data_IF_027834974115
#
_entry.id   IF_027834974115
#
_cell.length_a   1.000
_cell.length_b   1.000
_cell.length_c   1.000
_cell.angle_alpha   90.00
_cell.angle_beta   90.00
_cell.angle_gamma   90.00
#
_symmetry.space_group_name_H-M   'P 1'
#
loop_
_entity.id
_entity.type
_entity.pdbx_description
1 polymer ?
#
# COMPACT_ATOMS: atom_id res chain seq x y z
N UNK A 1 3.20 -16.92 18.26
CA UNK A 1 2.19 -15.56 18.80
C UNK A 1 3.00 -14.85 19.43
N UNK A 2 3.79 -15.05 20.38
CA UNK A 2 3.97 -13.77 21.41
C UNK A 2 5.26 -13.01 20.53
N UNK A 3 6.17 -13.61 19.96
CA UNK A 3 6.84 -13.15 18.90
C UNK A 3 6.86 -12.31 17.94
N UNK A 4 5.98 -12.71 17.24
CA UNK A 4 5.42 -11.71 16.12
C UNK A 4 4.23 -10.54 16.37
N UNK A 5 4.19 -9.82 17.61
CA UNK A 5 3.75 -9.44 17.58
C UNK A 5 4.61 -8.04 18.49
N UNK A 6 5.65 -8.81 19.10
CA UNK A 6 6.90 -8.21 19.56
C UNK A 6 7.64 -7.33 18.24
N UNK A 7 7.84 -8.06 17.11
CA UNK A 7 8.27 -7.93 16.24
C UNK A 7 7.77 -6.64 15.09
N UNK A 8 6.39 -7.09 15.04
CA UNK A 8 5.28 -6.06 14.44
C UNK A 8 5.79 -5.00 14.85
N UNK A 9 5.47 -4.61 16.24
CA UNK A 9 5.45 -3.12 17.29
C UNK A 9 6.65 -2.77 16.74
N UNK A 10 7.82 -3.70 17.18
CA UNK A 10 9.32 -3.14 16.50
C UNK A 10 9.01 -1.97 15.18
N UNK A 11 8.70 -2.68 13.97
CA UNK A 11 8.66 -2.61 12.30
C UNK A 11 7.41 -1.48 12.82
N UNK A 12 6.43 -1.46 13.16
CA UNK A 12 5.79 0.03 13.42
C UNK A 12 6.06 0.80 13.84
N UNK A 13 6.60 0.62 15.13
CA UNK A 13 7.57 1.99 15.84
C UNK A 13 8.67 2.39 14.79
N UNK A 14 9.50 1.84 13.86
CA UNK A 14 10.04 2.69 13.24
C UNK A 14 9.67 3.14 12.18
N UNK A 15 8.44 2.40 11.38
CA UNK A 15 7.83 3.40 9.72
C UNK A 15 7.18 4.30 10.29
N UNK A 16 6.87 4.05 11.54
CA UNK A 16 5.98 5.48 12.02
C UNK A 16 6.78 6.83 12.52
N UNK A 17 8.35 6.29 12.92
CA UNK A 17 9.30 7.67 13.18
C UNK A 17 9.89 7.86 12.19
N UNK A 18 9.67 7.04 10.42
CA UNK A 18 10.48 7.44 9.57
C UNK A 18 9.59 8.66 8.67
N UNK A 19 10.82 9.51 7.95
CA UNK A 19 10.76 10.90 7.37
C UNK A 19 9.63 10.63 6.17
N UNK A 20 9.89 9.37 5.55
CA UNK A 20 8.75 9.41 4.67
C UNK A 20 7.64 9.16 4.95
N UNK A 21 7.33 8.11 6.17
CA UNK A 21 5.80 8.00 6.63
C UNK A 21 5.53 8.95 6.84
N UNK A 22 5.63 10.21 7.79
CA UNK A 22 4.89 11.61 8.04
C UNK A 22 5.38 12.56 6.84
N UNK A 23 5.98 12.14 6.09
CA UNK A 23 5.41 13.22 4.67
C UNK A 23 4.15 12.28 3.86
N UNK A 24 3.93 10.96 3.92
CA UNK A 24 3.32 10.42 3.48
C UNK A 24 2.17 10.16 4.42
N UNK A 25 1.99 10.55 5.66
CA UNK A 25 0.58 10.84 6.65
C UNK A 25 0.15 12.38 6.15
N UNK A 26 0.93 13.38 6.13
CA UNK A 26 0.79 14.62 5.50
C UNK A 26 0.53 14.63 4.34
N UNK A 27 1.25 14.55 3.72
CA UNK A 27 1.50 14.71 1.91
C UNK A 27 0.03 14.28 1.46
N UNK A 28 -0.19 13.04 1.64
CA UNK A 28 -1.85 12.37 1.19
C UNK A 28 -2.79 13.56 0.95
N UNK A 29 -3.36 13.39 2.69
CA UNK A 29 -4.41 14.39 2.64
C UNK A 29 -4.07 15.64 2.43
N UNK A 30 -2.97 16.27 2.02
CA UNK A 30 -2.67 17.64 1.67
C UNK A 30 -2.87 17.74 0.48
N UNK A 31 -2.83 16.43 -0.20
CA UNK A 31 -3.23 16.87 -1.77
C UNK A 31 -4.51 16.32 -2.32
N UNK A 32 -4.80 16.12 -1.42
CA UNK A 32 -6.58 15.62 -1.27
C UNK A 32 -7.44 17.13 -1.17
N UNK A 33 -6.65 18.17 -0.33
CA UNK A 33 -7.40 19.34 -0.32
C UNK A 33 -6.89 20.44 -1.49
N UNK A 34 -5.41 20.44 -1.32
CA UNK A 34 -5.11 20.69 -2.95
C UNK A 34 -5.29 20.35 -4.17
N UNK A 35 -6.63 19.18 -4.62
CA UNK A 35 -7.13 18.80 -5.34
C UNK A 35 -8.46 19.39 -5.91
N UNK A 36 -9.07 20.02 -4.51
CA UNK A 36 -10.27 21.31 -4.46
C UNK A 36 -9.72 22.74 -5.47
N UNK A 37 -8.79 22.79 -5.08
CA UNK A 37 -8.44 24.25 -5.70
C UNK A 37 -7.97 23.92 -7.16
N UNK A 38 -7.23 22.69 -7.77
CA UNK A 38 -6.73 23.01 -9.34
C UNK A 38 -8.19 22.34 -9.80
N UNK A 39 -9.73 21.40 -9.19
CA UNK A 39 -10.58 21.11 -10.08
C UNK A 39 -11.81 22.60 -9.64
N UNK A 40 -11.49 23.27 -10.77
CA UNK A 40 -12.82 24.56 -10.52
C UNK A 40 -14.43 23.76 -11.20
N UNK A 41 -14.25 22.61 -12.04
CA UNK A 41 -15.27 22.38 -12.47
C UNK A 41 -15.61 20.97 -12.30
N UNK A 42 -15.89 20.06 -11.17
CA UNK A 42 -16.21 18.67 -11.94
C UNK A 42 -17.27 18.63 -11.98
N UNK A 43 -18.11 18.04 -13.31
CA UNK A 43 -19.20 17.87 -14.01
C UNK A 43 -19.65 16.21 -13.51
N UNK A 44 -19.92 16.34 -12.13
CA UNK A 44 -20.83 15.79 -10.97
C UNK A 44 -19.84 14.55 -10.20
N UNK A 45 -18.72 14.35 -10.67
CA UNK A 45 -18.02 13.46 -10.26
C UNK A 45 -17.61 13.52 -9.07
N UNK A 46 -17.85 13.03 -7.66
CA UNK A 46 -17.02 13.05 -6.50
C UNK A 46 -15.42 13.39 -5.97
N UNK A 47 -15.53 14.05 -5.19
CA UNK A 47 -13.74 14.85 -5.47
C UNK A 47 -13.55 13.73 -4.50
N UNK A 48 -13.67 12.97 -3.76
CA UNK A 48 -13.59 11.82 -2.78
C UNK A 48 -13.36 10.90 -3.65
N UNK A 49 -13.88 10.13 -4.90
CA UNK A 49 -13.55 9.20 -5.68
C UNK A 49 -11.84 9.57 -6.24
N UNK A 50 -11.98 10.92 -6.65
CA UNK A 50 -10.85 10.59 -7.44
C UNK A 50 -9.48 10.69 -6.30
N UNK A 51 -9.83 11.32 -5.33
CA UNK A 51 -8.63 11.27 -4.24
C UNK A 51 -8.24 9.63 -3.77
N UNK A 52 -9.20 9.11 -3.93
CA UNK A 52 -9.12 7.49 -3.48
C UNK A 52 -8.34 7.02 -4.25
N UNK A 53 -8.55 7.06 -5.83
CA UNK A 53 -7.25 6.88 -6.70
C UNK A 53 -6.27 6.84 -7.03
N UNK A 54 -6.17 8.30 -6.51
CA UNK A 54 -5.01 9.15 -6.75
C UNK A 54 -3.97 8.46 -5.26
N UNK A 55 -4.71 8.55 -4.31
CA UNK A 55 -4.50 8.22 -3.17
C UNK A 55 -3.76 6.41 -3.17
N UNK A 56 -4.73 5.31 -3.88
CA UNK A 56 -4.58 4.17 -4.20
C UNK A 56 -3.23 4.16 -4.85
N UNK A 57 -2.18 5.06 -6.16
CA UNK A 57 -1.37 4.88 -6.66
C UNK A 57 -0.47 5.57 -6.36
N UNK A 58 -0.61 6.32 -5.56
CA UNK A 58 0.96 7.23 -4.75
C UNK A 58 1.06 6.51 -3.62
N UNK A 59 0.16 6.09 -2.74
CA UNK A 59 0.18 5.22 -1.31
C UNK A 59 1.04 3.58 -1.71
N UNK A 60 0.77 3.55 -3.02
CA UNK A 60 0.93 1.76 -3.44
C UNK A 60 2.48 1.82 -3.98
N UNK A 61 2.44 2.66 -4.60
CA UNK A 61 4.61 3.39 -5.42
C UNK A 61 5.05 3.37 -4.12
N UNK A 62 4.60 4.33 -2.85
CA UNK A 62 5.78 4.40 -2.08
C UNK A 62 5.50 3.64 -0.96
N UNK A 63 4.21 2.35 -0.50
CA UNK A 63 4.62 2.07 -0.14
C UNK A 63 5.17 0.72 -0.17
N UNK A 64 5.23 0.47 -1.94
CA UNK A 64 6.50 -0.82 -2.66
C UNK A 64 7.87 -0.20 -2.64
N UNK A 65 8.04 0.73 -2.80
CA UNK A 65 9.44 1.31 -2.68
C UNK A 65 10.11 1.25 -1.30
N UNK A 66 9.02 1.75 0.18
CA UNK A 66 9.63 1.29 1.31
C UNK A 66 9.89 -0.02 1.85
N UNK A 67 9.04 -0.63 1.08
CA UNK A 67 9.50 -2.19 1.63
C UNK A 67 10.81 -2.54 0.78
N UNK A 68 10.78 -2.54 -0.21
CA UNK A 68 12.08 -2.81 -0.96
C UNK A 68 12.86 -2.14 -0.78
N UNK A 69 13.46 -1.14 -0.75
CA UNK A 69 14.58 -0.41 -0.37
C UNK A 69 15.21 -0.44 1.34
N UNK A 70 13.89 -0.99 2.06
CA UNK A 70 14.41 -1.28 3.34
C UNK A 70 14.53 -2.56 3.41
N UNK A 71 14.35 -3.75 2.61
CA UNK A 71 14.79 -5.31 2.46
C UNK A 71 16.22 -5.26 2.26
N UNK A 72 16.27 -4.05 0.71
CA UNK A 72 17.70 -4.49 0.40
C UNK A 72 18.58 -3.37 1.60
N UNK A 73 18.40 -2.38 2.00
CA UNK A 73 19.25 -1.67 3.17
C UNK A 73 19.79 -2.68 4.26
N UNK A 74 18.65 -3.25 4.75
CA UNK A 74 18.77 -4.41 5.91
C UNK A 74 19.87 -5.57 5.61
N UNK A 75 19.40 -6.31 4.20
CA UNK A 75 20.30 -6.97 3.71
C UNK A 75 21.91 -6.59 3.89
N UNK A 76 22.07 -5.65 2.54
CA UNK A 76 22.95 -5.39 2.39
C UNK A 76 24.52 -4.50 3.93
N UNK A 77 23.44 -4.50 5.42
CA UNK A 77 23.81 -4.52 6.30
C UNK A 77 23.68 -5.30 6.81
N UNK A 78 23.88 -6.49 6.84
CA UNK A 78 23.70 -7.86 7.65
C UNK A 78 22.87 -7.89 8.48
N UNK A 79 22.09 -7.12 8.87
CA UNK A 79 20.85 -7.42 9.86
C UNK A 79 20.15 -8.80 10.34
N UNK A 80 20.02 -9.07 8.84
CA UNK A 80 19.64 -10.33 8.96
C UNK A 80 20.34 -11.34 9.59
N UNK A 81 21.65 -11.52 9.33
CA UNK A 81 22.50 -12.26 10.08
C UNK A 81 22.15 -12.41 11.47
N UNK A 82 21.78 -11.48 12.13
CA UNK A 82 21.40 -11.77 13.46
C UNK A 82 20.09 -12.66 13.78
N UNK A 83 18.93 -12.49 12.73
CA UNK A 83 17.90 -13.32 12.94
C UNK A 83 18.65 -14.89 12.38
N UNK A 84 19.30 -14.88 11.42
CA UNK A 84 19.98 -15.98 10.74
C UNK A 84 19.99 -17.03 12.21
N UNK A 85 20.61 -16.77 13.28
CA UNK A 85 21.40 -18.00 14.27
C UNK A 85 19.39 -18.14 14.99
N UNK A 86 18.64 -17.47 14.92
CA UNK A 86 17.76 -17.71 15.50
C UNK A 86 15.97 -18.34 14.77
N UNK A 87 16.02 -19.14 14.49
CA UNK A 87 14.67 -20.25 14.36
C UNK A 87 14.14 -19.82 13.16
N UNK A 88 13.63 -21.29 12.59
CA UNK A 88 12.87 -20.86 11.35
C UNK A 88 11.58 -20.29 11.30
N UNK A 89 10.85 -20.45 12.01
CA UNK A 89 9.59 -19.58 12.57
C UNK A 89 9.37 -18.28 12.50
N UNK A 90 10.89 -17.50 12.26
CA UNK A 90 11.09 -16.21 12.92
C UNK A 90 11.50 -15.37 11.83
N UNK A 91 12.18 -15.94 10.82
CA UNK A 91 12.19 -15.79 9.89
C UNK A 91 11.22 -14.81 8.66
N UNK A 92 9.77 -16.21 8.45
CA UNK A 92 8.76 -15.80 8.08
C UNK A 92 8.17 -14.69 8.96
N UNK A 93 7.91 -14.87 9.95
CA UNK A 93 7.15 -13.82 11.21
C UNK A 93 8.03 -12.29 11.07
N UNK A 94 9.42 -12.42 10.45
CA UNK A 94 9.91 -11.24 10.38
C UNK A 94 9.21 -10.24 9.11
N UNK A 95 9.31 -10.94 8.10
CA UNK A 95 8.71 -10.46 6.22
C UNK A 95 7.15 -10.13 6.37
N UNK A 96 6.31 -11.00 7.05
CA UNK A 96 5.20 -10.86 7.66
C UNK A 96 4.88 -9.51 8.12
N UNK A 97 5.58 -9.53 9.18
CA UNK A 97 5.43 -8.22 10.08
C UNK A 97 5.97 -6.73 9.43
N UNK A 98 7.09 -6.68 8.73
CA UNK A 98 6.91 -5.81 7.56
C UNK A 98 5.94 -5.66 6.59
N UNK A 99 5.48 -6.20 6.20
CA UNK A 99 4.08 -6.06 5.22
C UNK A 99 3.14 -5.93 5.74
N UNK A 100 2.74 -6.30 6.80
CA UNK A 100 1.81 -6.11 7.84
C UNK A 100 2.29 -4.42 8.03
N UNK A 101 3.19 -3.88 8.93
CA UNK A 101 3.40 -2.83 9.27
C UNK A 101 3.30 -1.82 7.81
N UNK A 102 3.82 -2.14 6.86
CA UNK A 102 4.03 -0.60 6.15
C UNK A 102 2.34 -0.88 5.26
N UNK A 103 1.39 -1.60 5.00
CA UNK A 103 0.23 -1.81 4.97
C UNK A 103 -0.66 -1.29 5.85
N UNK A 104 -0.54 -1.60 6.78
CA UNK A 104 -1.63 -0.71 8.11
C UNK A 104 -1.16 0.88 8.30
N UNK A 105 0.23 0.91 8.07
CA UNK A 105 0.60 2.74 7.97
C UNK A 105 -0.39 2.82 6.89
N UNK A 106 0.18 2.88 5.64
CA UNK A 106 -0.49 3.56 4.42
C UNK A 106 -1.88 3.61 4.32
N UNK A 107 -2.48 2.28 4.71
CA UNK A 107 -4.16 1.95 4.87
C UNK A 107 -4.36 3.42 5.94
N UNK A 108 -3.85 3.49 7.36
CA UNK A 108 -4.45 4.71 7.79
C UNK A 108 -4.18 5.72 7.12
N UNK A 109 -3.18 6.49 6.33
CA UNK A 109 -2.72 7.23 5.83
C UNK A 109 -3.84 7.68 4.28
N UNK A 110 -3.98 6.67 3.77
CA UNK A 110 -5.19 6.58 3.01
C UNK A 110 -6.80 6.61 3.63
N UNK A 111 -6.79 5.90 4.78
CA UNK A 111 -8.26 6.76 4.91
C UNK A 111 -8.33 8.08 5.85
N UNK A 112 -7.71 8.54 6.25
CA UNK A 112 -7.48 9.92 6.62
C UNK A 112 -7.49 10.99 5.49
N UNK A 113 -7.30 10.44 4.14
CA UNK A 113 -7.02 11.35 2.85
C UNK A 113 -8.12 11.13 2.40
N UNK A 114 -8.74 10.23 2.07
CA UNK A 114 -10.15 9.86 1.73
C UNK A 114 -11.22 10.34 2.71
N UNK A 115 -11.29 10.66 4.22
CA UNK A 115 -12.21 10.87 4.90
C UNK A 115 -11.90 12.69 4.69
N UNK A 116 -10.78 13.16 4.90
CA UNK A 116 -10.73 14.88 4.63
C UNK A 116 -11.42 14.94 2.72
N UNK A 117 -11.12 14.17 1.62
CA UNK A 117 -11.86 14.54 0.77
C UNK A 117 -13.19 14.33 0.82
N UNK A 118 -14.18 13.18 1.67
CA UNK A 118 -15.66 13.62 2.05
C UNK A 118 -15.71 14.63 2.57
N UNK A 119 -15.03 14.83 3.62
CA UNK A 119 -15.67 16.64 4.73
C UNK A 119 -15.38 17.76 3.49
N UNK A 120 -14.71 17.49 2.49
CA UNK A 120 -14.24 18.97 1.38
C UNK A 120 -15.99 18.52 0.86
N UNK A 121 -15.53 17.37 0.35
CA UNK A 121 -17.25 17.25 -0.55
C UNK A 121 -18.38 17.86 -0.19
N UNK A 122 -18.40 17.27 1.35
CA UNK A 122 -19.60 17.62 1.74
C UNK A 122 -19.71 19.51 2.40
N UNK A 123 -18.49 19.98 2.89
CA UNK A 123 -18.79 21.05 3.08
C UNK A 123 -18.21 22.46 2.06
N UNK A 124 -18.75 22.00 0.78
CA UNK A 124 -17.94 23.03 -0.82
C UNK A 124 -19.23 22.32 -1.75
N UNK A 125 -19.65 21.24 -1.84
CA UNK A 125 -20.39 20.78 -3.01
C UNK A 125 -21.96 20.44 -3.01
N UNK A 126 -22.09 20.72 -1.37
CA UNK A 126 -23.56 20.54 -0.82
C UNK A 126 -24.05 18.78 -0.98
N UNK A 127 -23.57 18.09 -1.43
CA UNK A 127 -23.18 16.29 -1.53
C UNK A 127 -24.14 15.68 -0.18
N UNK A 128 -24.73 15.10 -0.28
CA UNK A 128 -25.87 14.04 0.96
C UNK A 128 -24.99 12.94 0.77
N UNK A 129 -24.15 12.84 2.36
CA UNK A 129 -23.06 11.81 2.50
C UNK A 129 -23.75 10.22 2.28
N UNK A 130 -25.57 10.21 2.19
CA UNK A 130 -25.50 8.72 1.68
C UNK A 130 -25.59 8.76 -0.07
N UNK A 131 -25.50 9.40 -0.80
CA UNK A 131 -25.02 9.66 -2.30
C UNK A 131 -23.53 9.12 -2.10
N UNK A 132 -23.14 9.92 -1.26
CA UNK A 132 -21.16 9.64 -1.55
C UNK A 132 -20.52 8.25 -0.95
N UNK A 133 -21.14 7.71 0.03
CA UNK A 133 -21.07 6.71 0.84
C UNK A 133 -20.43 5.18 0.49
N UNK A 134 -21.50 4.53 -0.81
CA UNK A 134 -21.29 3.41 -1.61
C UNK A 134 -19.92 3.54 -2.72
N UNK A 135 -19.92 4.56 -3.33
CA UNK A 135 -18.94 5.39 -4.12
C UNK A 135 -17.16 5.31 -3.73
N UNK A 136 -17.29 6.32 -2.78
CA UNK A 136 -16.58 6.14 -1.45
C UNK A 136 -15.95 4.68 -0.71
N UNK A 137 -16.85 4.23 -0.09
CA UNK A 137 -16.60 2.28 0.09
C UNK A 137 -15.84 1.08 -0.82
N UNK A 138 -16.41 1.72 -2.38
CA UNK A 138 -15.49 1.18 -3.55
C UNK A 138 -14.48 1.33 -3.42
N UNK A 139 -14.01 2.82 -4.01
CA UNK A 139 -13.04 3.10 -4.08
C UNK A 139 -11.97 3.00 -2.87
N UNK A 140 -12.47 2.59 -1.81
CA UNK A 140 -11.44 2.67 -0.80
C UNK A 140 -10.72 1.11 -0.70
N UNK A 141 -11.92 0.04 -0.92
CA UNK A 141 -11.85 -1.03 -1.47
C UNK A 141 -11.03 -1.49 -2.53
N UNK A 142 -10.66 -1.06 -3.48
CA UNK A 142 -10.25 -0.59 -4.60
C UNK A 142 -8.63 -0.61 -4.57
N UNK A 143 -8.84 0.96 -3.27
CA UNK A 143 -7.03 1.86 -3.11
C UNK A 143 -6.19 0.35 -1.83
N UNK A 144 -7.48 -0.20 -1.55
CA UNK A 144 -6.44 -0.69 -0.09
C UNK A 144 -6.39 -2.27 -0.81
N UNK A 145 -6.82 -2.74 -1.88
CA UNK A 145 -6.52 -4.03 -2.84
C UNK A 145 -5.04 -3.82 -3.62
N UNK A 146 -4.88 -1.93 -4.39
CA UNK A 146 -4.06 -1.86 -4.99
C UNK A 146 -2.50 -1.96 -4.36
N UNK A 147 -2.76 -1.27 -2.84
CA UNK A 147 -2.01 -1.14 -2.18
C UNK A 147 -1.28 -2.91 -2.18
N UNK A 148 -2.13 -3.23 -1.19
CA UNK A 148 -1.72 -4.68 -0.78
C UNK A 148 -1.11 -5.46 -1.53
N UNK A 149 -1.40 -5.33 -3.24
CA UNK A 149 -0.92 -5.59 -3.96
C UNK A 149 0.67 -5.20 -4.57
N UNK A 150 1.10 -3.90 -4.37
CA UNK A 150 2.38 -2.77 -4.69
C UNK A 150 3.06 -3.52 -3.54
N UNK A 151 3.17 -3.41 -1.96
CA UNK A 151 3.50 -4.14 -1.01
C UNK A 151 4.06 -5.39 -1.27
N UNK A 152 3.41 -6.26 -1.81
CA UNK A 152 3.70 -7.92 -2.11
C UNK A 152 5.27 -7.38 -3.32
N UNK A 153 4.72 -6.96 -4.12
CA UNK A 153 5.68 -6.64 -5.15
C UNK A 153 6.90 -5.84 -4.88
N UNK A 154 6.60 -4.73 -3.91
CA UNK A 154 7.78 -4.08 -3.83
C UNK A 154 8.89 -5.51 -2.60
N UNK A 155 8.17 -6.16 -1.84
CA UNK A 155 9.00 -7.24 -0.94
C UNK A 155 9.71 -8.02 -2.07
N UNK A 156 9.06 -8.42 -2.87
CA UNK A 156 9.85 -9.45 -4.04
C UNK A 156 10.84 -8.78 -4.86
N UNK A 157 10.75 -7.65 -5.03
CA UNK A 157 12.10 -6.83 -5.65
C UNK A 157 13.16 -6.76 -4.58
N UNK A 158 13.01 -5.97 -3.47
CA UNK A 158 13.53 -6.00 -2.28
C UNK A 158 14.13 -7.53 -2.29
N UNK A 159 13.65 -8.58 -2.35
CA UNK A 159 14.46 -9.43 -1.73
C UNK A 159 15.31 -10.15 -3.32
N UNK A 160 14.70 -9.75 -4.26
CA UNK A 160 15.68 -10.25 -5.77
C UNK A 160 17.00 -9.40 -6.09
N UNK A 161 16.55 -7.67 -6.14
CA UNK A 161 17.95 -7.24 -6.04
C UNK A 161 18.29 -7.13 -5.09
N UNK A 162 19.75 -6.51 -4.94
CA UNK A 162 20.94 -5.86 -4.06
C UNK A 162 20.92 -5.04 -4.23
N UNK A 163 20.95 -4.18 -5.07
CA UNK A 163 20.88 -2.76 -5.53
C UNK A 163 19.62 -1.69 -4.63
N UNK A 164 20.34 -0.87 -3.92
CA UNK A 164 18.46 -0.04 -3.44
C UNK A 164 18.39 1.03 -4.44
N UNK A 165 19.26 1.32 -5.13
CA UNK A 165 18.91 2.53 -6.05
C UNK A 165 17.70 1.70 -7.30
N UNK A 166 18.06 0.54 -7.84
CA UNK A 166 17.32 -0.34 -8.76
C UNK A 166 16.39 -0.84 -8.07
N UNK A 167 16.65 -1.45 -6.89
CA UNK A 167 14.77 -2.01 -6.29
C UNK A 167 14.32 -0.88 -6.09
N UNK A 168 14.35 0.42 -5.94
CA UNK A 168 13.43 1.44 -5.70
C UNK A 168 13.10 1.68 -7.37
N UNK A 169 13.84 1.96 -8.07
CA UNK A 169 13.04 1.64 -9.15
C UNK A 169 11.94 0.94 -10.11
N UNK A 170 12.52 -0.14 -9.63
CA UNK A 170 11.72 -1.63 -10.07
C UNK A 170 10.38 -1.58 -9.72
N UNK A 171 10.75 -0.65 -8.00
CA UNK A 171 9.47 -0.91 -7.19
C UNK A 171 8.50 0.27 -7.85
N UNK A 172 8.95 1.21 -8.60
CA UNK A 172 8.14 2.43 -8.58
C UNK A 172 7.41 1.52 -9.77
N UNK A 173 8.01 1.17 -11.04
CA UNK A 173 7.58 0.62 -12.42
C UNK A 173 6.40 -0.82 -12.10
N UNK A 174 7.13 -1.65 -11.19
CA UNK A 174 6.48 -2.80 -11.19
C UNK A 174 5.23 -2.71 -10.22
N UNK A 175 5.17 -2.22 -9.23
CA UNK A 175 4.14 -1.54 -7.94
C UNK A 175 3.37 -1.14 -8.95
N UNK A 176 3.34 0.10 -9.54
CA UNK A 176 2.43 0.60 -10.18
C UNK A 176 1.08 -0.51 -11.05
N UNK A 177 1.96 -0.47 -12.16
CA UNK A 177 1.70 -1.51 -12.71
C UNK A 177 0.51 -2.35 -12.74
N UNK A 178 1.38 -3.54 -11.66
CA UNK A 178 0.58 -4.20 -11.09
C UNK A 178 -0.35 -4.17 -10.50
N UNK A 179 -0.02 -3.07 -9.71
CA UNK A 179 -0.98 -2.41 -8.98
C UNK A 179 -2.62 -1.96 -9.28
N UNK A 180 -2.57 -1.75 -10.91
CA UNK A 180 -3.42 -1.50 -11.91
C UNK A 180 -4.48 -2.91 -12.45
N UNK A 181 -3.64 -3.97 -12.11
CA UNK A 181 -4.29 -5.35 -12.37
C UNK A 181 -5.63 -5.23 -11.24
N UNK A 182 -6.33 -4.57 -9.89
CA UNK A 182 -6.93 -4.47 -9.34
C UNK A 182 -8.09 -3.34 -9.77
N UNK A 183 -7.90 -2.50 -10.58
CA UNK A 183 -8.58 -1.68 -11.25
C UNK A 183 -9.25 -1.65 -12.11
N UNK A 184 -8.52 -2.71 -13.63
CA UNK A 184 -8.66 -2.40 -15.31
C UNK A 184 -9.93 -3.47 -15.47
N UNK A 185 -10.32 -4.61 -14.34
CA UNK A 185 -11.64 -5.34 -14.89
C UNK A 185 -13.11 -4.63 -15.00
N UNK A 186 -12.56 -4.00 -13.72
CA UNK A 186 -13.79 -3.37 -12.94
C UNK A 186 -14.52 -1.89 -13.87
N UNK A 187 -13.36 -1.59 -14.38
CA UNK A 187 -13.65 -0.53 -15.51
C UNK A 187 -14.07 -1.16 -17.19
N UNK A 188 -13.67 -2.09 -17.37
CA UNK A 188 -13.73 -3.04 -18.74
C UNK A 188 -15.68 -3.64 -18.35
N UNK A 189 -15.80 -3.85 -17.79
CA UNK A 189 -17.05 -4.89 -18.08
C UNK A 189 -18.12 -4.48 -16.72
N UNK A 190 -18.90 -3.71 -17.44
CA UNK A 190 -20.14 -3.26 -16.74
C UNK A 190 -20.96 -4.10 -15.79
N UNK A 191 -20.40 -4.94 -15.88
CA UNK A 191 -21.11 -6.44 -15.30
C UNK A 191 -21.13 -6.51 -13.91
N UNK A 192 -19.70 -6.28 -13.52
CA UNK A 192 -18.97 -6.70 -12.70
C UNK A 192 -18.71 -5.35 -11.18
N UNK A 193 -19.60 -5.93 -10.11
CA UNK A 193 -19.12 -4.89 -8.80
C UNK A 193 -17.50 -4.86 -9.02
N UNK A 194 -17.58 -3.72 -8.85
CA UNK A 194 -15.65 -3.43 -8.83
C UNK A 194 -15.04 -3.50 -7.36
N UNK A 195 -16.07 -3.68 -6.30
CA UNK A 195 -15.49 -3.54 -5.34
C UNK A 195 -15.23 -4.82 -4.38
N UNK A 196 -16.03 -6.28 -5.19
CA UNK A 196 -15.93 -7.69 -4.74
C UNK A 196 -14.81 -7.80 -5.47
N UNK A 197 -15.00 -7.73 -6.64
CA UNK A 197 -13.96 -8.09 -8.12
C UNK A 197 -12.42 -7.80 -7.30
N UNK A 198 -11.95 -6.25 -6.83
CA UNK A 198 -10.49 -5.71 -6.70
C UNK A 198 -10.31 -6.37 -5.38
N UNK A 199 -10.98 -6.52 -4.52
CA UNK A 199 -11.29 -7.27 -3.14
C UNK A 199 -10.44 -8.86 -3.47
N UNK A 200 -11.35 -9.62 -4.12
CA UNK A 200 -10.86 -10.73 -5.00
C UNK A 200 -9.08 -11.11 -5.29
N UNK A 201 -9.31 -10.27 -6.30
CA UNK A 201 -8.29 -9.89 -7.06
C UNK A 201 -7.10 -9.58 -6.17
N UNK A 202 -6.62 -8.57 -5.07
CA UNK A 202 -6.42 -7.91 -3.85
C UNK A 202 -5.98 -9.02 -3.20
N UNK A 203 -6.79 -10.06 -2.50
CA UNK A 203 -6.35 -11.19 -2.04
C UNK A 203 -5.58 -12.51 -2.52
N UNK A 204 -6.26 -12.82 -3.88
CA UNK A 204 -5.36 -13.78 -4.72
C UNK A 204 -4.30 -13.63 -5.41
N UNK A 205 -3.50 -12.36 -5.56
CA UNK A 205 -2.56 -11.81 -6.18
C UNK A 205 -1.93 -11.51 -4.58
N UNK A 206 -2.12 -10.61 -3.33
CA UNK A 206 -1.15 -10.25 -2.50
C UNK A 206 -0.60 -11.77 -2.05
N UNK A 207 -1.31 -12.29 -1.96
CA UNK A 207 -1.20 -14.19 -0.97
C UNK A 207 -0.05 -15.22 -1.86
N UNK A 208 -0.76 -14.99 -3.34
CA UNK A 208 0.06 -15.56 -4.32
C UNK A 208 2.32 -14.54 -4.10
N UNK A 209 1.92 -13.48 -4.38
CA UNK A 209 3.26 -12.77 -4.07
C UNK A 209 4.04 -13.04 -2.61
N UNK A 210 3.60 -13.21 -1.49
CA UNK A 210 3.57 -13.23 -0.32
C UNK A 210 3.82 -14.93 0.17
N UNK A 211 3.36 -15.52 -0.81
CA UNK A 211 3.72 -17.74 -0.64
C UNK A 211 4.85 -17.23 -1.65
N UNK A 212 5.36 -16.92 -2.53
CA UNK A 212 6.51 -16.62 -3.53
C UNK A 212 7.57 -15.98 -2.75
N UNK A 213 7.50 -14.83 -1.86
CA UNK A 213 8.33 -14.20 -1.42
C UNK A 213 8.83 -15.56 0.07
N UNK A 214 8.10 -15.91 0.42
CA UNK A 214 7.90 -16.45 1.88
C UNK A 214 8.74 -17.59 1.40
N UNK A 215 8.52 -18.13 0.56
CA UNK A 215 9.66 -19.19 -0.21
C UNK A 215 10.89 -19.09 -0.77
N UNK A 216 11.03 -17.69 -1.52
CA UNK A 216 12.38 -17.48 -1.94
C UNK A 216 13.00 -17.04 -0.88
N UNK A 217 12.44 -16.57 0.55
CA UNK A 217 13.73 -15.92 1.36
C UNK A 217 13.75 -17.22 2.41
N UNK A 218 13.13 -18.52 2.07
CA UNK A 218 13.50 -19.59 2.71
C UNK A 218 14.73 -20.25 2.29
N UNK A 219 14.61 -19.83 0.80
CA UNK A 219 15.89 -20.72 0.09
C UNK A 219 16.88 -19.67 0.17
N UNK A 220 17.20 -18.54 -0.10
CA UNK A 220 18.45 -17.27 -0.35
C UNK A 220 19.23 -17.14 1.11
N UNK A 221 20.00 -18.13 1.06
CA UNK A 221 21.03 -17.73 2.12
C UNK A 221 21.64 -16.38 2.17
N UNK A 222 21.06 -15.69 3.26
CA UNK A 222 21.39 -14.35 3.26
C UNK A 222 22.83 -13.88 3.93
#
# INVERSE_FOLDING_TARGET
MKNFNLLLKDELSGFRKSKVMVILIIGLPLISVLMHYFQPDTEGMPLSMLVALLVASLGGTLASVMLATTIVSERNRKVYDLFVIRDYNIRTSLMMAKFVSVYLCVAVAAALSISLGVLVDWYFQDMVPSQLLPGVGESFAVSMSAIAIACSIGMLIGLLIDSVPAAAILAIYAGNQLSMLAVLPGVMIESINPALFSIGVGIVLTSCFLIADLMIFRRKRL
#
